data_IF_849838174221
#
_entry.id   IF_849838174221
#
_cell.length_a   1.000
_cell.length_b   1.000
_cell.length_c   1.000
_cell.angle_alpha   90.00
_cell.angle_beta   90.00
_cell.angle_gamma   90.00
#
_symmetry.space_group_name_H-M   'P 1'
#
loop_
_entity.id
_entity.type
_entity.pdbx_description
1 polymer ?
#
# COMPACT_ATOMS: atom_id res chain seq x y z
N UNK A 1 2.53 -8.04 10.36
CA UNK A 1 3.23 -7.04 9.10
C UNK A 1 3.44 -7.76 8.11
N UNK A 2 3.65 -8.13 6.40
CA UNK A 2 4.49 -9.10 6.22
C UNK A 2 5.72 -8.30 5.37
N UNK A 3 6.97 -8.91 5.16
CA UNK A 3 8.05 -8.66 4.89
C UNK A 3 7.63 -7.93 3.06
N UNK A 4 8.49 -7.06 3.08
CA UNK A 4 8.50 -5.72 1.63
C UNK A 4 9.51 -6.66 1.30
N UNK A 5 9.89 -5.89 0.02
CA UNK A 5 11.36 -6.37 -0.63
C UNK A 5 11.53 -4.75 -1.22
N UNK A 6 13.01 -4.40 -2.02
CA UNK A 6 13.61 -3.22 -2.11
C UNK A 6 14.57 -3.99 -3.23
N UNK A 7 15.21 -2.93 -4.71
CA UNK A 7 16.32 -3.50 -5.27
C UNK A 7 16.54 -2.28 -4.56
N UNK A 8 18.71 -2.88 -4.37
CA UNK A 8 19.78 -2.10 -3.70
C UNK A 8 19.86 -1.59 -4.87
N UNK A 9 21.16 -0.57 -4.41
CA UNK A 9 22.40 0.11 -5.50
C UNK A 9 22.96 -0.90 -6.47
N UNK A 10 23.20 -2.16 -5.81
CA UNK A 10 23.66 -3.15 -6.78
C UNK A 10 22.47 -3.98 -7.74
N UNK A 11 21.42 -3.42 -7.88
CA UNK A 11 20.36 -4.01 -8.89
C UNK A 11 19.77 -5.70 -8.18
N UNK A 12 20.17 -5.66 -6.75
CA UNK A 12 19.49 -7.29 -6.20
C UNK A 12 18.30 -6.95 -5.47
N UNK A 13 17.55 -8.12 -5.26
CA UNK A 13 16.40 -8.10 -4.66
C UNK A 13 16.36 -8.37 -3.18
N UNK A 14 16.50 -7.54 -2.74
CA UNK A 14 16.89 -7.45 -0.85
C UNK A 14 15.39 -7.50 -0.07
N UNK A 15 15.02 -8.28 0.53
CA UNK A 15 13.99 -8.91 1.52
C UNK A 15 14.19 -7.61 2.54
N UNK A 16 12.81 -6.66 2.52
CA UNK A 16 12.58 -6.44 4.06
C UNK A 16 11.79 -6.41 5.02
N UNK A 17 12.49 -6.31 6.43
CA UNK A 17 11.93 -6.74 7.70
C UNK A 17 11.27 -5.51 7.58
N UNK A 18 9.40 -5.19 7.92
CA UNK A 18 8.75 -4.13 8.43
C UNK A 18 8.43 -4.05 9.98
N UNK A 19 9.10 -4.73 10.48
CA UNK A 19 9.41 -4.93 11.99
C UNK A 19 10.36 -5.13 12.91
N UNK A 20 10.86 -4.57 13.80
CA UNK A 20 12.08 -4.32 14.48
C UNK A 20 12.23 -6.14 15.03
N UNK A 21 13.40 -6.59 14.89
CA UNK A 21 13.70 -8.12 15.13
C UNK A 21 13.73 -7.60 16.88
N UNK A 22 13.47 -9.24 17.99
CA UNK A 22 13.46 -9.20 19.28
C UNK A 22 14.44 -9.17 19.73
N UNK A 23 15.98 -8.95 18.94
CA UNK A 23 17.37 -8.60 19.54
C UNK A 23 17.33 -6.97 19.62
N UNK A 24 16.22 -6.35 19.06
CA UNK A 24 17.03 -4.72 18.73
C UNK A 24 17.41 -4.17 20.20
N UNK A 25 18.69 -3.06 19.47
CA UNK A 25 18.60 -2.08 20.78
C UNK A 25 18.09 -1.48 21.92
N UNK A 26 17.00 -1.28 21.28
CA UNK A 26 16.15 -0.41 21.89
C UNK A 26 14.82 -1.15 22.36
N UNK A 27 14.66 -1.67 23.53
CA UNK A 27 13.73 -2.93 23.80
C UNK A 27 12.47 -2.39 23.67
N UNK A 28 11.68 -0.99 24.26
CA UNK A 28 10.39 -0.78 23.69
C UNK A 28 10.25 -0.87 21.81
N UNK A 29 11.09 -1.17 21.60
CA UNK A 29 11.07 -0.55 19.50
C UNK A 29 10.84 -2.16 19.45
N UNK A 30 10.94 -3.73 20.10
CA UNK A 30 11.33 -4.85 19.60
C UNK A 30 9.97 -5.47 19.34
N UNK A 31 9.76 -5.96 18.06
CA UNK A 31 8.85 -6.26 17.37
C UNK A 31 7.52 -5.09 17.34
N UNK A 32 8.07 -4.22 17.23
CA UNK A 32 7.17 -3.02 16.79
C UNK A 32 7.10 -2.58 15.18
N UNK A 33 6.45 -2.17 14.27
CA UNK A 33 6.37 -1.80 12.88
C UNK A 33 7.55 -0.54 13.22
N UNK A 34 8.36 -0.52 11.74
CA UNK A 34 9.07 0.45 11.50
C UNK A 34 8.11 1.44 10.76
N UNK A 35 8.95 2.82 11.19
CA UNK A 35 8.45 4.06 10.44
C UNK A 35 8.60 3.62 8.63
N UNK A 36 7.96 4.56 7.96
CA UNK A 36 8.14 5.13 6.73
C UNK A 36 9.66 5.82 6.82
N UNK A 37 9.74 6.66 7.73
CA UNK A 37 11.09 7.41 7.44
C UNK A 37 12.18 6.36 7.83
N UNK A 38 12.09 5.34 8.58
CA UNK A 38 13.21 4.27 8.66
C UNK A 38 13.50 3.51 7.40
N UNK A 39 12.34 2.72 7.14
CA UNK A 39 12.38 2.05 5.89
C UNK A 39 12.51 2.62 4.42
N UNK A 40 12.68 3.96 4.54
CA UNK A 40 12.92 5.08 3.21
C UNK A 40 14.73 4.97 3.71
N UNK A 41 15.24 5.45 4.66
CA UNK A 41 16.54 5.39 4.94
C UNK A 41 17.14 4.14 4.76
N UNK A 42 16.52 2.79 5.47
CA UNK A 42 17.04 1.68 5.04
C UNK A 42 17.55 1.22 3.48
N UNK A 43 16.63 1.71 2.69
CA UNK A 43 16.14 1.79 1.21
C UNK A 43 17.04 2.76 0.09
N UNK A 44 17.74 3.88 0.82
CA UNK A 44 18.75 5.00 0.34
C UNK A 44 17.84 6.03 -0.59
N UNK A 45 16.80 6.10 0.01
CA UNK A 45 15.20 7.15 -0.72
C UNK A 45 15.13 8.24 0.42
N UNK A 46 15.54 7.94 1.03
CA UNK A 46 15.48 9.27 2.12
C UNK A 46 16.16 10.68 1.43
N UNK A 47 15.58 11.73 1.38
CA UNK A 47 16.01 12.65 0.56
C UNK A 47 17.02 13.64 1.60
N UNK A 48 18.17 14.31 1.01
CA UNK A 48 19.18 14.83 1.86
C UNK A 48 17.97 16.00 2.97
N UNK A 49 17.05 16.45 1.91
CA UNK A 49 16.20 17.62 2.28
C UNK A 49 15.28 17.08 3.18
N UNK A 50 14.86 17.72 4.21
CA UNK A 50 13.94 17.51 5.13
C UNK A 50 12.98 17.43 4.50
N UNK A 51 11.47 16.43 4.30
CA UNK A 51 10.52 16.00 4.06
C UNK A 51 9.77 16.04 4.52
N UNK A 52 8.15 16.42 4.55
CA UNK A 52 6.98 16.20 5.09
C UNK A 52 6.38 14.81 5.08
N UNK A 53 5.61 13.90 6.21
CA UNK A 53 5.07 13.14 5.34
C UNK A 53 4.33 12.55 5.01
N UNK A 54 3.10 13.60 4.67
CA UNK A 54 2.25 13.87 3.54
C UNK A 54 2.27 15.63 3.85
N UNK A 55 2.01 15.96 2.06
CA UNK A 55 2.08 17.33 1.90
C UNK A 55 0.93 17.77 1.42
N UNK A 56 0.16 18.55 1.79
CA UNK A 56 -0.82 19.19 1.20
C UNK A 56 -1.60 18.88 0.26
N UNK A 57 -0.66 19.08 -1.12
CA UNK A 57 -0.92 18.75 -2.18
C UNK A 57 -1.72 17.00 -2.29
N UNK A 58 -0.70 16.51 -1.59
CA UNK A 58 -1.31 14.79 -2.22
C UNK A 58 -2.09 14.20 -0.92
N UNK A 59 -2.76 15.36 -0.14
CA UNK A 59 -3.50 15.33 0.54
C UNK A 59 -5.15 15.05 0.22
N UNK A 60 -5.31 16.04 -0.98
CA UNK A 60 -6.27 16.38 -1.66
C UNK A 60 -6.76 15.73 -2.69
N UNK A 61 -5.64 14.00 -2.99
CA UNK A 61 -6.33 13.51 -3.94
C UNK A 61 -5.83 13.67 -5.40
N UNK A 62 -5.28 15.18 -5.76
CA UNK A 62 -4.65 15.41 -7.13
C UNK A 62 -3.59 15.31 -7.04
N UNK A 63 -3.58 13.81 -7.94
CA UNK A 63 -1.91 13.43 -8.11
C UNK A 63 -2.10 12.29 -8.91
N UNK A 64 -2.41 13.25 -10.22
CA UNK A 64 -1.67 12.98 -11.71
C UNK A 64 -0.91 13.07 -12.65
N UNK A 65 0.48 14.14 -11.64
CA UNK A 65 1.56 14.81 -12.50
C UNK A 65 2.70 13.40 -12.27
N UNK A 66 3.13 12.51 -12.60
CA UNK A 66 3.79 11.60 -11.92
C UNK A 66 5.25 12.43 -12.10
N UNK A 67 5.71 13.65 -12.51
CA UNK A 67 6.86 14.63 -12.48
C UNK A 67 7.09 15.05 -10.95
N UNK A 68 6.26 14.79 -10.09
CA UNK A 68 6.91 14.98 -9.06
C UNK A 68 6.63 14.03 -8.10
N UNK A 69 7.65 12.91 -8.34
CA UNK A 69 8.48 11.77 -7.76
C UNK A 69 8.61 12.03 -5.75
N UNK A 70 9.09 13.10 -5.86
CA UNK A 70 9.88 13.32 -4.38
C UNK A 70 9.00 14.60 -3.41
N UNK A 71 7.66 14.63 -3.74
CA UNK A 71 7.45 15.79 -2.74
C UNK A 71 6.86 15.27 -1.23
N UNK A 72 7.03 13.85 -0.85
CA UNK A 72 6.59 13.94 0.77
C UNK A 72 6.82 12.13 1.01
N UNK A 73 7.18 11.68 2.15
CA UNK A 73 7.93 10.45 2.63
C UNK A 73 6.45 9.23 1.88
N UNK A 74 5.17 9.92 1.87
CA UNK A 74 4.22 9.01 1.63
C UNK A 74 4.38 8.44 0.21
N UNK A 75 4.35 9.77 -0.89
CA UNK A 75 4.63 9.52 -2.23
C UNK A 75 5.67 8.43 -2.68
N UNK A 76 6.45 8.95 -2.03
CA UNK A 76 8.05 7.95 -1.95
C UNK A 76 7.38 6.48 -1.88
N UNK A 77 7.05 6.13 -0.88
CA UNK A 77 6.69 4.87 -0.39
C UNK A 77 5.62 4.88 -1.30
N UNK A 78 4.55 5.19 -1.61
CA UNK A 78 3.40 3.78 -1.96
C UNK A 78 4.05 3.78 -4.04
N UNK A 79 5.00 4.59 -4.41
CA UNK A 79 5.31 4.08 -6.20
C UNK A 79 6.31 3.13 -5.64
N UNK A 80 7.15 2.79 -4.46
CA UNK A 80 7.43 1.28 -4.22
C UNK A 80 7.11 0.25 -4.85
N UNK A 81 7.87 -0.83 -5.70
CA UNK A 81 7.38 -1.74 -6.39
C UNK A 81 6.79 -2.97 -5.57
N UNK A 82 7.45 -3.13 -4.57
CA UNK A 82 6.44 -3.87 -3.47
C UNK A 82 5.33 -3.13 -2.96
N UNK A 83 5.18 -1.87 -3.24
CA UNK A 83 3.96 -1.38 -2.10
C UNK A 83 2.87 -1.68 -3.42
N UNK A 84 3.48 -1.42 -4.67
CA UNK A 84 2.48 -1.06 -5.84
C UNK A 84 1.77 -2.75 -6.14
N UNK A 85 2.44 -3.69 -6.25
CA UNK A 85 2.34 -5.10 -6.31
C UNK A 85 1.85 -5.96 -5.29
N UNK A 86 1.46 -5.23 -3.72
CA UNK A 86 1.05 -5.82 -3.22
C UNK A 86 -0.19 -6.01 -3.28
N UNK A 87 -0.78 -7.49 -3.36
CA UNK A 87 -2.19 -7.98 -3.33
C UNK A 87 -2.17 -8.33 -1.58
N UNK A 88 -3.77 -7.49 -1.89
CA UNK A 88 -4.74 -7.63 -0.62
C UNK A 88 -4.39 -8.97 0.05
N UNK A 89 -4.83 -10.09 0.94
CA UNK A 89 -5.12 -11.27 1.86
C UNK A 89 -6.20 -11.89 1.04
N UNK A 90 -7.08 -11.03 1.00
CA UNK A 90 -8.61 -11.63 0.38
C UNK A 90 -8.35 -11.76 -0.49
N UNK A 91 -7.35 -10.79 -2.10
CA UNK A 91 -7.30 -11.46 -3.24
C UNK A 91 -6.62 -12.36 -3.66
N UNK A 92 -5.52 -12.82 -3.15
CA UNK A 92 -4.67 -13.89 -2.70
C UNK A 92 -5.55 -15.23 -2.48
N UNK A 93 -6.08 -15.25 -1.08
CA UNK A 93 -7.14 -16.37 -1.19
C UNK A 93 -8.46 -16.67 -2.32
N UNK A 94 -8.98 -15.89 -2.76
CA UNK A 94 -9.99 -15.95 -4.01
C UNK A 94 -9.29 -16.55 -4.78
N UNK A 95 -7.54 -15.94 -5.65
CA UNK A 95 -8.04 -15.99 -6.24
C UNK A 95 -6.80 -17.61 -6.33
N UNK A 96 -6.16 -17.62 -5.47
CA UNK A 96 -6.08 -19.50 -4.89
C UNK A 96 -6.99 -19.95 -5.04
N UNK A 97 -8.30 -20.21 -4.66
CA UNK A 97 -9.56 -20.91 -4.47
C UNK A 97 -10.06 -21.20 -6.46
N UNK A 98 -9.11 -20.26 -7.45
CA UNK A 98 -9.72 -20.25 -8.85
C UNK A 98 -10.37 -19.52 -8.55
N UNK A 99 -11.20 -18.44 -8.06
CA UNK A 99 -12.23 -17.44 -8.57
C UNK A 99 -11.47 -16.35 -8.90
N UNK A 100 -12.70 -14.94 -9.31
CA UNK A 100 -11.99 -14.16 -9.91
C UNK A 100 -12.51 -13.07 -8.76
N UNK A 101 -11.27 -12.63 -8.44
CA UNK A 101 -11.20 -11.37 -7.44
C UNK A 101 -11.84 -10.25 -7.94
N UNK A 102 -12.69 -9.52 -8.49
CA UNK A 102 -13.22 -8.08 -8.97
C UNK A 102 -13.52 -6.78 -7.84
N UNK A 103 -12.70 -5.79 -8.06
CA UNK A 103 -12.61 -4.82 -7.21
C UNK A 103 -13.41 -3.65 -7.85
N UNK A 104 -14.42 -3.33 -6.93
CA UNK A 104 -15.14 -2.39 -7.72
C UNK A 104 -14.45 -0.89 -7.21
N UNK A 105 -15.34 0.52 -8.07
CA UNK A 105 -15.05 1.43 -7.39
C UNK A 105 -15.40 2.29 -6.18
N UNK A 106 -15.46 3.21 -5.54
CA UNK A 106 -15.46 3.57 -3.87
C UNK A 106 -16.45 4.16 -4.27
N UNK A 107 -17.83 4.11 -3.58
CA UNK A 107 -19.01 4.57 -3.92
C UNK A 107 -20.03 4.34 -5.33
N UNK A 108 -19.66 3.49 -6.23
CA UNK A 108 -20.07 3.70 -7.57
C UNK A 108 -21.34 2.21 -7.44
N UNK A 109 -22.40 2.10 -6.92
CA UNK A 109 -22.93 1.05 -6.69
C UNK A 109 -23.55 0.40 -7.52
N UNK A 110 -23.90 1.10 -8.72
CA UNK A 110 -23.97 1.23 -9.87
C UNK A 110 -23.30 0.09 -10.86
N UNK A 111 -21.99 -0.63 -10.48
CA UNK A 111 -21.04 -1.19 -10.91
C UNK A 111 -21.03 -2.20 -10.32
N UNK A 112 -22.17 -2.74 -8.79
CA UNK A 112 -21.93 -3.98 -8.44
C UNK A 112 -23.36 -4.84 -8.75
N UNK A 113 -23.36 -5.45 -9.67
CA UNK A 113 -24.26 -6.30 -9.71
C UNK A 113 -25.35 -6.67 -8.64
N UNK A 114 -24.78 -7.05 -7.95
CA UNK A 114 -25.86 -7.69 -6.73
C UNK A 114 -26.64 -6.43 -6.83
N UNK A 115 -26.60 -5.56 -6.31
CA UNK A 115 -27.45 -4.31 -6.21
C UNK A 115 -28.87 -4.35 -7.27
N UNK A 116 -28.55 -4.85 -8.66
CA UNK A 116 -29.33 -4.78 -9.34
C UNK A 116 -30.32 -5.84 -9.04
N UNK A 117 -29.68 -6.87 -8.41
CA UNK A 117 -30.65 -8.17 -8.52
C UNK A 117 -31.24 -8.27 -6.80
N UNK A 118 -30.49 -7.49 -6.07
CA UNK A 118 -31.35 -7.13 -5.01
C UNK A 118 -32.50 -6.10 -5.07
N UNK A 119 -32.37 -5.23 -5.98
CA UNK A 119 -33.76 -4.21 -6.10
C UNK A 119 -34.63 -4.90 -7.15
N UNK A 120 -34.43 -6.14 -7.69
CA UNK A 120 -35.31 -6.23 -8.70
C UNK A 120 -36.15 -7.65 -7.36
N UNK A 121 -35.43 -8.24 -6.72
CA UNK A 121 -36.22 -9.38 -5.88
C UNK A 121 -37.04 -8.49 -5.00
N UNK A 122 -36.86 -7.11 -4.16
CA UNK A 122 -37.74 -6.16 -3.83
C UNK A 122 -38.82 -6.56 -4.47
N UNK A 123 -38.70 -5.99 -5.66
CA UNK A 123 -39.84 -5.25 -6.69
C UNK A 123 -41.07 -6.84 -6.83
N UNK A 124 -40.21 -7.76 -6.66
CA UNK A 124 -41.48 -8.91 -7.34
C UNK A 124 -41.67 -9.48 -5.82
N UNK A 125 -41.26 -9.01 -4.52
CA UNK A 125 -41.78 -9.57 -3.36
C UNK A 125 -42.39 -8.90 -2.48
N UNK A 126 -42.82 -7.30 -3.28
CA UNK A 126 -43.62 -6.35 -2.40
C UNK A 126 -45.39 -6.16 -2.82
#
# INVERSE_FOLDING_TARGET
MRNGWYINEREEKCTQSMIFPDDYPVTRLRGQPKGIKRILEERNLWPAKKIRLVCERCSEKNNDNPEILNCCAWRIMSQQPDFCEQRSILDKAVTKAGHIFERYPKFHCECNFIERYWSFAKRETR
#
